data_IF_309154778843
#
_entry.id   IF_309154778843
#
_cell.length_a   1.000
_cell.length_b   1.000
_cell.length_c   1.000
_cell.angle_alpha   90.00
_cell.angle_beta   90.00
_cell.angle_gamma   90.00
#
_symmetry.space_group_name_H-M   'P 1'
#
loop_
_entity.id
_entity.type
_entity.pdbx_description
1 polymer ?
#
# COMPACT_ATOMS: atom_id res chain seq x y z
N UNK A 1 55.28 -50.02 0.10
CA UNK A 1 53.52 -49.91 0.44
C UNK A 1 53.55 -48.40 0.25
N UNK A 2 52.92 -48.48 -0.69
CA UNK A 2 51.80 -46.96 -1.74
C UNK A 2 52.56 -45.80 -1.11
N UNK A 3 52.69 -45.38 -2.20
CA UNK A 3 52.68 -43.95 -2.50
C UNK A 3 51.45 -42.40 -2.24
N UNK A 4 51.00 -41.24 -2.00
CA UNK A 4 50.40 -40.92 -2.04
C UNK A 4 51.00 -39.07 -2.33
N UNK A 5 51.43 -38.15 -3.35
CA UNK A 5 51.41 -36.73 -3.21
C UNK A 5 50.06 -36.50 -3.24
N UNK A 6 48.95 -35.44 -2.89
CA UNK A 6 48.18 -34.38 -2.81
C UNK A 6 48.40 -33.23 -2.60
N UNK A 7 48.49 -31.69 -2.91
CA UNK A 7 47.65 -30.70 -3.09
C UNK A 7 46.77 -29.61 -1.52
N UNK A 8 47.52 -28.67 -1.51
CA UNK A 8 46.03 -27.50 -1.32
C UNK A 8 45.91 -26.86 -0.45
N UNK A 9 45.65 -25.47 -0.22
CA UNK A 9 45.09 -24.76 0.24
C UNK A 9 45.42 -24.07 1.24
N UNK A 10 46.16 -22.60 0.86
CA UNK A 10 45.60 -21.15 1.17
C UNK A 10 45.09 -20.70 2.62
N UNK A 11 46.12 -20.20 3.12
CA UNK A 11 45.37 -18.98 3.79
C UNK A 11 46.03 -18.20 4.57
N UNK A 12 45.67 -16.55 3.69
CA UNK A 12 45.22 -15.58 4.20
C UNK A 12 46.08 -14.85 5.22
N UNK A 13 46.83 -13.44 4.41
CA UNK A 13 47.08 -12.43 5.70
C UNK A 13 47.59 -11.77 4.84
N UNK A 14 47.42 -10.23 5.25
CA UNK A 14 47.91 -8.69 4.06
C UNK A 14 46.37 -8.31 3.32
N UNK A 15 45.96 -7.19 3.42
CA UNK A 15 47.07 -6.12 4.28
C UNK A 15 45.60 -5.11 4.77
N UNK A 16 45.50 -4.62 5.78
CA UNK A 16 45.60 -2.41 6.02
C UNK A 16 44.06 -2.77 5.66
N UNK A 17 43.38 -2.00 6.70
CA UNK A 17 42.41 -0.96 6.85
C UNK A 17 43.55 -0.05 7.30
N UNK A 18 42.49 1.33 6.00
CA UNK A 18 42.83 2.78 6.34
C UNK A 18 41.24 2.98 6.53
N UNK A 19 41.66 3.87 7.47
CA UNK A 19 40.38 4.73 8.14
C UNK A 19 40.51 5.95 7.27
N UNK A 20 39.42 6.43 6.50
CA UNK A 20 39.25 7.57 6.09
C UNK A 20 37.66 8.26 6.80
N UNK A 21 37.80 8.75 7.80
CA UNK A 21 36.81 10.05 8.02
C UNK A 21 35.75 10.09 7.23
N UNK A 22 34.31 9.85 8.31
CA UNK A 22 32.86 10.24 7.85
C UNK A 22 32.83 11.63 7.34
N UNK A 23 32.66 12.10 6.48
CA UNK A 23 31.57 13.13 6.53
C UNK A 23 30.29 12.50 6.01
N UNK A 24 29.80 12.38 6.81
CA UNK A 24 27.99 11.76 6.63
C UNK A 24 27.25 12.96 6.25
N UNK A 25 27.69 13.35 4.44
CA UNK A 25 26.64 13.94 3.84
C UNK A 25 25.68 12.28 3.72
N UNK A 26 24.40 12.35 4.00
CA UNK A 26 23.23 11.98 3.46
C UNK A 26 23.19 11.62 1.68
N UNK A 27 24.34 11.02 0.92
CA UNK A 27 24.22 11.28 -0.70
C UNK A 27 22.59 10.39 -0.81
N UNK A 28 22.06 10.95 -0.91
CA UNK A 28 20.31 10.36 -1.45
C UNK A 28 21.51 9.86 -3.28
N UNK A 29 21.30 8.50 -2.70
CA UNK A 29 21.46 7.86 -4.28
C UNK A 29 20.29 7.49 -4.62
N UNK A 30 20.65 8.17 -5.94
CA UNK A 30 19.36 8.27 -6.90
C UNK A 30 19.13 6.47 -6.92
N UNK A 31 17.61 5.93 -6.42
CA UNK A 31 17.61 5.06 -6.53
C UNK A 31 16.51 4.71 -7.70
N UNK A 32 17.23 4.20 -8.62
CA UNK A 32 16.80 3.72 -10.21
C UNK A 32 15.78 2.89 -9.96
N UNK A 33 15.00 2.78 -9.68
CA UNK A 33 13.86 2.11 -9.55
C UNK A 33 13.55 1.30 -11.13
N UNK A 34 13.31 -0.03 -11.04
CA UNK A 34 12.68 -1.09 -11.76
C UNK A 34 12.13 -0.49 -12.74
N UNK A 35 12.36 -0.82 -14.22
CA UNK A 35 11.50 -0.73 -15.08
C UNK A 35 10.05 -1.54 -15.14
N UNK A 36 9.41 -0.68 -15.78
CA UNK A 36 7.70 -1.56 -16.21
C UNK A 36 7.41 -2.62 -16.29
N UNK A 37 8.65 -3.11 -17.44
CA UNK A 37 9.13 -4.36 -18.29
C UNK A 37 10.07 -5.00 -17.56
N UNK A 38 10.95 -4.53 -16.63
CA UNK A 38 11.40 -5.59 -15.63
C UNK A 38 10.48 -5.81 -14.05
N UNK A 39 9.26 -4.99 -13.62
CA UNK A 39 8.59 -5.57 -12.74
C UNK A 39 7.49 -6.97 -13.86
N UNK A 40 7.36 -6.72 -14.84
CA UNK A 40 6.69 -7.86 -15.10
C UNK A 40 6.75 -9.16 -14.84
N UNK A 41 8.58 -8.77 -15.70
CA UNK A 41 8.97 -10.05 -15.74
C UNK A 41 9.26 -11.10 -14.64
N UNK A 42 9.53 -10.36 -13.38
CA UNK A 42 9.49 -10.25 -12.11
C UNK A 42 8.03 -11.15 -11.57
N UNK A 43 7.07 -10.32 -11.95
CA UNK A 43 5.64 -11.15 -11.71
C UNK A 43 5.37 -12.44 -11.96
N UNK A 44 5.78 -12.76 -13.51
CA UNK A 44 5.57 -13.83 -14.32
C UNK A 44 6.78 -14.73 -14.05
N UNK A 45 8.09 -14.34 -13.41
CA UNK A 45 9.13 -15.29 -12.75
C UNK A 45 8.42 -15.95 -11.76
N UNK A 46 7.79 -14.98 -10.73
CA UNK A 46 7.42 -15.29 -9.32
C UNK A 46 5.72 -16.21 -9.06
N UNK A 47 5.14 -15.87 -10.43
CA UNK A 47 3.91 -16.70 -10.47
C UNK A 47 4.53 -18.24 -10.77
N UNK A 48 5.49 -18.29 -11.97
CA UNK A 48 5.66 -19.78 -12.76
C UNK A 48 6.52 -20.53 -11.27
N UNK A 49 7.60 -19.29 -10.54
CA UNK A 49 7.90 -20.38 -9.27
C UNK A 49 6.48 -20.36 -7.89
N UNK A 50 5.43 -20.10 -8.48
CA UNK A 50 4.23 -20.27 -7.25
C UNK A 50 4.23 -19.81 -5.98
N UNK A 51 5.14 -18.38 -6.27
CA UNK A 51 5.25 -17.10 -4.97
C UNK A 51 4.50 -16.84 -4.81
N UNK A 52 3.61 -16.47 -5.80
CA UNK A 52 2.31 -15.46 -5.86
C UNK A 52 1.17 -16.26 -5.36
N UNK A 53 0.83 -15.85 -4.52
CA UNK A 53 -0.58 -16.36 -3.69
C UNK A 53 -2.05 -15.68 -4.55
N UNK A 54 -2.53 -16.55 -5.16
CA UNK A 54 -3.61 -16.52 -6.34
C UNK A 54 -4.94 -16.52 -5.56
N UNK A 55 -6.29 -15.93 -5.15
CA UNK A 55 -7.20 -15.48 -4.59
C UNK A 55 -7.24 -15.80 -3.18
N UNK A 56 -8.40 -16.58 -2.41
CA UNK A 56 -8.39 -16.42 -0.87
C UNK A 56 -7.74 -17.68 -0.24
N UNK A 57 -6.52 -17.92 -1.06
CA UNK A 57 -5.68 -19.14 -0.27
C UNK A 57 -4.97 -18.67 0.50
N UNK A 58 -4.89 -17.38 0.69
CA UNK A 58 -4.14 -17.19 2.34
C UNK A 58 -4.86 -16.31 3.21
N UNK A 59 -6.03 -16.07 2.36
CA UNK A 59 -6.82 -14.82 3.58
C UNK A 59 -7.74 -16.08 4.39
N UNK A 60 -7.10 -15.13 5.94
CA UNK A 60 -7.52 -16.15 7.02
C UNK A 60 -9.13 -16.49 7.48
N UNK A 61 -9.62 -17.52 7.56
CA UNK A 61 -10.76 -18.26 8.06
C UNK A 61 -10.31 -17.10 9.29
N UNK A 62 -12.09 -15.79 9.28
CA UNK A 62 -12.30 -15.16 10.70
C UNK A 62 -13.28 -16.49 11.26
N UNK A 63 -13.32 -16.51 12.45
CA UNK A 63 -13.73 -16.96 13.51
C UNK A 63 -15.51 -16.82 13.15
N UNK A 64 -16.29 -17.31 13.15
CA UNK A 64 -17.72 -17.47 13.25
C UNK A 64 -18.28 -15.99 13.92
N UNK A 65 -18.77 -14.75 14.16
CA UNK A 65 -19.53 -13.87 15.30
C UNK A 65 -20.05 -14.16 15.56
N UNK A 66 -20.76 -14.25 16.86
CA UNK A 66 -22.00 -14.75 17.74
C UNK A 66 -21.97 -13.29 18.46
N UNK A 67 -23.13 -12.90 17.93
CA UNK A 67 -23.62 -11.87 19.08
C UNK A 67 -24.21 -12.13 20.24
N UNK A 68 -23.67 -11.69 21.64
CA UNK A 68 -23.62 -11.88 22.90
C UNK A 68 -25.01 -11.20 23.14
N UNK A 69 -25.66 -10.20 22.53
CA UNK A 69 -26.96 -9.74 22.78
C UNK A 69 -28.09 -10.18 21.67
N UNK A 70 -29.48 -10.00 22.24
CA UNK A 70 -30.58 -9.89 21.70
C UNK A 70 -31.37 -8.77 21.05
N UNK A 71 -32.06 -8.52 20.20
CA UNK A 71 -32.49 -7.39 20.04
C UNK A 71 -32.90 -6.60 20.91
N UNK A 72 -33.77 -7.54 22.00
CA UNK A 72 -34.51 -6.96 22.97
C UNK A 72 -33.29 -5.90 23.96
N UNK A 73 -32.04 -6.70 24.08
CA UNK A 73 -30.91 -6.04 25.02
C UNK A 73 -30.73 -4.67 24.54
N UNK A 74 -30.49 -4.80 22.78
CA UNK A 74 -30.01 -3.79 22.67
C UNK A 74 -30.96 -2.45 22.68
N UNK A 75 -32.41 -2.90 22.45
CA UNK A 75 -33.16 -2.06 22.38
C UNK A 75 -33.57 -1.02 24.16
N UNK A 76 -33.34 -2.16 25.13
CA UNK A 76 -33.41 -1.26 26.36
C UNK A 76 -31.82 -0.36 26.80
N UNK A 77 -30.78 -1.28 26.53
CA UNK A 77 -29.77 0.04 26.11
C UNK A 77 -29.50 1.13 25.82
N UNK A 78 -30.12 0.99 24.24
CA UNK A 78 -30.78 2.33 23.84
C UNK A 78 -31.59 3.32 23.97
N UNK A 79 -32.83 2.72 24.74
CA UNK A 79 -33.52 3.16 25.45
C UNK A 79 -32.74 4.15 26.78
N UNK A 80 -32.13 3.10 27.53
CA UNK A 80 -31.02 3.95 28.50
C UNK A 80 -30.05 4.68 28.26
N UNK A 81 -29.48 4.38 27.62
CA UNK A 81 -28.16 5.70 26.79
C UNK A 81 -29.13 7.27 26.17
N UNK A 82 -30.55 6.61 25.58
CA UNK A 82 -31.28 8.12 25.43
C UNK A 82 -32.13 8.69 27.12
N UNK A 83 -32.34 8.34 27.97
CA UNK A 83 -32.73 8.73 28.97
C UNK A 83 -31.44 9.33 30.04
N UNK A 84 -30.17 8.87 29.62
CA UNK A 84 -28.92 9.63 30.10
C UNK A 84 -28.75 10.51 29.24
N UNK A 85 -29.05 10.86 28.20
CA UNK A 85 -28.33 12.00 27.16
C UNK A 85 -27.20 11.79 26.65
N UNK A 86 -27.05 10.52 26.99
CA UNK A 86 -25.30 9.65 26.32
C UNK A 86 -25.53 9.48 24.38
N UNK A 87 -26.42 9.99 24.02
CA UNK A 87 -26.98 9.20 22.49
C UNK A 87 -26.11 10.97 21.94
N UNK A 88 -24.85 11.29 21.04
CA UNK A 88 -25.26 12.43 19.97
C UNK A 88 -26.40 12.59 19.17
N UNK A 89 -27.45 13.28 19.60
CA UNK A 89 -28.70 12.94 18.52
C UNK A 89 -28.49 13.80 17.26
N UNK A 90 -27.66 14.94 17.37
CA UNK A 90 -26.90 15.80 16.86
C UNK A 90 -25.77 16.05 15.66
N UNK A 91 -25.78 16.56 15.00
CA UNK A 91 -24.22 16.68 13.74
C UNK A 91 -23.35 17.78 14.81
N UNK A 92 -23.76 17.45 16.11
CA UNK A 92 -22.96 19.32 17.13
C UNK A 92 -21.60 18.35 17.18
N UNK A 93 -20.86 16.93 17.02
CA UNK A 93 -19.80 16.60 17.09
C UNK A 93 -19.42 16.25 15.83
N UNK A 94 -20.09 16.48 14.96
CA UNK A 94 -19.54 16.27 13.44
C UNK A 94 -18.52 17.51 13.04
N UNK A 95 -17.14 16.76 12.46
CA UNK A 95 -16.26 18.26 12.18
C UNK A 95 -17.15 18.69 11.27
N UNK A 96 -17.21 19.68 11.09
CA UNK A 96 -17.74 20.37 9.43
C UNK A 96 -16.79 20.12 8.30
N UNK A 97 -17.72 19.36 7.01
CA UNK A 97 -16.59 19.35 6.15
C UNK A 97 -16.18 20.70 5.23
N UNK A 98 -14.89 20.62 4.85
CA UNK A 98 -14.56 21.63 3.91
C UNK A 98 -15.70 21.76 2.68
N UNK A 99 -15.81 22.95 2.76
CA UNK A 99 -16.76 22.99 1.57
C UNK A 99 -16.11 22.82 0.07
N UNK A 100 -16.46 21.59 -1.08
CA UNK A 100 -15.37 21.24 -1.92
C UNK A 100 -15.00 22.65 -2.70
N UNK A 101 -13.65 22.92 -2.68
CA UNK A 101 -13.21 23.93 -3.82
C UNK A 101 -13.11 23.55 -5.15
N UNK A 102 -14.19 24.20 -5.70
CA UNK A 102 -14.06 23.20 -7.55
C UNK A 102 -13.21 24.85 -8.27
N UNK A 103 -12.06 24.28 -8.71
CA UNK A 103 -11.48 24.82 -9.56
C UNK A 103 -11.94 25.42 -10.82
N UNK A 104 -12.83 24.45 -10.82
CA UNK A 104 -13.34 24.39 -12.47
C UNK A 104 -14.83 24.45 -12.79
N UNK A 105 -15.86 25.05 -13.35
CA UNK A 105 -17.56 25.59 -14.07
C UNK A 105 -17.62 24.10 -14.54
N UNK A 106 -18.95 24.27 -14.67
CA UNK A 106 -19.72 23.34 -15.21
C UNK A 106 -19.36 23.02 -16.63
N UNK A 107 -19.50 24.61 -17.35
CA UNK A 107 -19.23 24.59 -18.48
C UNK A 107 -17.46 24.11 -19.13
N UNK A 108 -16.64 24.51 -18.40
CA UNK A 108 -15.33 24.07 -18.41
C UNK A 108 -14.96 22.66 -18.10
N UNK A 109 -15.86 21.83 -17.09
CA UNK A 109 -15.58 20.46 -17.40
C UNK A 109 -16.39 19.60 -18.55
N UNK A 110 -17.44 20.66 -19.26
CA UNK A 110 -17.83 19.60 -20.25
C UNK A 110 -17.23 20.14 -21.82
N UNK A 111 -16.74 21.22 -21.73
CA UNK A 111 -15.31 21.50 -22.86
C UNK A 111 -14.60 20.65 -22.59
N UNK A 112 -14.19 20.30 -21.88
CA UNK A 112 -12.77 19.36 -21.55
C UNK A 112 -13.63 17.66 -21.90
N UNK A 113 -14.29 17.43 -21.45
CA UNK A 113 -14.68 16.18 -21.69
C UNK A 113 -15.31 16.07 -23.24
N UNK A 114 -15.77 17.42 -24.04
CA UNK A 114 -15.76 17.31 -25.35
C UNK A 114 -14.38 17.07 -26.22
N UNK A 115 -13.88 17.77 -26.02
CA UNK A 115 -12.19 17.41 -26.19
C UNK A 115 -11.55 16.48 -26.16
N UNK A 116 -11.43 15.92 -24.88
CA UNK A 116 -11.17 14.49 -24.33
C UNK A 116 -11.84 12.81 -25.27
N UNK A 117 -13.14 13.36 -25.83
CA UNK A 117 -13.65 12.35 -26.64
C UNK A 117 -13.00 12.90 -28.12
N UNK A 118 -13.06 13.76 -28.53
CA UNK A 118 -12.37 13.54 -30.04
C UNK A 118 -10.84 13.46 -30.14
N UNK A 119 -10.43 13.48 -29.15
CA UNK A 119 -8.88 12.71 -29.07
C UNK A 119 -9.00 11.08 -28.90
N UNK A 120 -10.20 10.60 -28.39
CA UNK A 120 -10.05 9.31 -28.22
C UNK A 120 -9.49 8.90 -26.53
N UNK A 121 -9.28 10.55 -26.10
CA UNK A 121 -8.82 9.37 -24.79
C UNK A 121 -9.74 10.11 -23.30
N UNK A 122 -10.45 9.23 -23.14
CA UNK A 122 -11.18 9.02 -21.83
C UNK A 122 -10.48 9.16 -20.51
N UNK A 123 -9.47 8.65 -20.87
CA UNK A 123 -9.09 8.02 -19.39
C UNK A 123 -8.26 8.98 -18.60
N UNK A 124 -7.17 9.74 -19.98
CA UNK A 124 -6.95 10.90 -19.30
C UNK A 124 -7.64 11.60 -18.73
N UNK A 125 -8.82 12.12 -18.79
CA UNK A 125 -9.70 12.80 -17.88
C UNK A 125 -9.75 12.23 -16.35
N UNK A 126 -9.27 11.21 -16.25
CA UNK A 126 -9.65 10.38 -15.10
C UNK A 126 -8.31 10.80 -14.25
N UNK A 127 -7.16 11.00 -14.41
CA UNK A 127 -5.60 10.75 -14.12
C UNK A 127 -5.78 12.53 -13.01
N UNK A 128 -6.65 13.54 -12.83
CA UNK A 128 -6.05 14.43 -11.88
C UNK A 128 -7.28 15.30 -11.23
N UNK A 129 -8.10 14.94 -10.29
CA UNK A 129 -8.43 15.86 -9.05
C UNK A 129 -7.85 15.11 -7.68
#
# INVERSE_FOLDING_TARGET
>A
MKSFKLFAFTAIICANGCLLTAAAHAQETPVQGKTRAEVIQELKDAEAAGLVSRGDVDYPILPEFVSTKTRGQVIEELKQARAQGLLNINDVDYPPTPAPSYNKTREEVKAELLQAQRRGDLNELYRGY
#
